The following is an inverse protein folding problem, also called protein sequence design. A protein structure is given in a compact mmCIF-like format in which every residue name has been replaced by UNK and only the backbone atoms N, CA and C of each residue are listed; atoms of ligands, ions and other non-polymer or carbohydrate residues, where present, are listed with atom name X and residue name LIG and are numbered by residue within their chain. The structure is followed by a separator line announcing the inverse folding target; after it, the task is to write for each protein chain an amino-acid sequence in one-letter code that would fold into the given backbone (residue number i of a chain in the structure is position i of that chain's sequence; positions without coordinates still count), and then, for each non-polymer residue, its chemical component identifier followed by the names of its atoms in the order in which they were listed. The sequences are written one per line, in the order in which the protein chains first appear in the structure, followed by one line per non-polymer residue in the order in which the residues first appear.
data_IF_981949782907
#
_entry.id   IF_981949782907
#
_cell.length_a   1.000
_cell.length_b   1.000
_cell.length_c   1.000
_cell.angle_alpha   90.00
_cell.angle_beta   90.00
_cell.angle_gamma   90.00
#
_symmetry.space_group_name_H-M   'P 1'
#
loop_
_entity.id
_entity.type
_entity.pdbx_description
1 polymer ?
#
# COMPACT_ATOMS: atom_id res chain seq x y z
N UNK A 1 -15.90 -2.19 -11.58
CA UNK A 1 -14.56 -2.47 -12.38
C UNK A 1 -14.79 -4.46 -12.44
N UNK A 2 -14.33 -4.37 -13.71
CA UNK A 2 -14.12 -5.05 -14.40
C UNK A 2 -12.75 -5.78 -14.37
N UNK A 3 -11.74 -5.14 -13.74
CA UNK A 3 -9.92 -5.59 -13.63
C UNK A 3 -9.29 -6.92 -13.16
N UNK A 4 -8.65 -7.20 -14.16
CA UNK A 4 -8.12 -8.23 -14.26
C UNK A 4 -6.63 -8.74 -13.34
N UNK A 5 -5.94 -7.26 -12.98
CA UNK A 5 -5.25 -7.31 -12.10
C UNK A 5 -5.09 -6.00 -11.41
N UNK A 6 -4.63 -5.98 -9.97
CA UNK A 6 -4.49 -4.77 -9.34
C UNK A 6 -2.58 -4.52 -8.91
N UNK A 7 -2.32 -3.32 -9.38
CA UNK A 7 -1.04 -3.24 -9.10
C UNK A 7 -0.91 -2.65 -8.09
N UNK A 8 -0.14 -2.65 -6.83
CA UNK A 8 0.25 -1.79 -6.01
C UNK A 8 1.34 -1.15 -5.37
N UNK A 9 1.67 0.17 -5.04
CA UNK A 9 2.93 1.02 -4.76
C UNK A 9 2.41 1.25 -3.63
N UNK A 10 3.88 1.27 -2.48
CA UNK A 10 3.58 1.90 -0.76
C UNK A 10 5.07 2.72 -0.95
N UNK A 11 5.08 3.99 -0.49
CA UNK A 11 6.61 4.07 0.00
C UNK A 11 5.96 5.18 1.21
N UNK A 12 7.22 5.88 2.10
CA UNK A 12 7.48 6.41 3.13
C UNK A 12 7.97 7.69 2.84
N UNK A 13 7.21 8.37 2.94
CA UNK A 13 8.37 9.94 2.54
C UNK A 13 8.66 10.49 3.63
N UNK A 14 9.96 10.20 4.06
CA UNK A 14 10.63 11.33 5.17
C UNK A 14 10.80 12.62 5.64
N UNK A 15 10.97 13.27 6.74
CA UNK A 15 10.76 14.72 7.03
C UNK A 15 11.77 15.29 5.49
N UNK A 16 12.94 14.73 5.43
CA UNK A 16 13.87 14.92 4.76
C UNK A 16 13.81 14.62 2.76
N UNK A 17 12.66 14.43 2.64
CA UNK A 17 11.99 14.45 1.46
C UNK A 17 12.57 12.76 1.15
N UNK A 18 13.10 11.95 1.56
CA UNK A 18 13.50 10.60 1.01
C UNK A 18 12.18 9.65 1.02
N UNK A 19 11.91 9.02 0.38
CA UNK A 19 10.91 8.29 -0.40
C UNK A 19 11.89 6.72 -0.02
N UNK A 20 11.10 5.77 0.65
CA UNK A 20 11.64 4.73 1.02
C UNK A 20 10.38 3.95 0.45
N UNK A 21 10.67 2.52 -0.75
CA UNK A 21 9.66 2.22 -1.26
C UNK A 21 9.52 0.65 0.09
N UNK A 22 8.39 0.62 0.34
CA UNK A 22 7.60 -0.63 1.38
C UNK A 22 7.07 -1.83 0.92
N UNK A 23 7.11 -2.87 1.51
CA UNK A 23 6.34 -4.02 0.70
C UNK A 23 4.86 -4.39 1.53
N UNK A 24 4.06 -4.36 0.53
CA UNK A 24 2.29 -4.33 1.25
C UNK A 24 1.76 -6.20 1.21
N UNK A 25 1.39 -6.61 2.20
CA UNK A 25 1.05 -7.70 1.55
C UNK A 25 -0.23 -8.00 2.10
N UNK A 26 -1.26 -9.01 1.80
CA UNK A 26 -1.07 -9.93 0.67
C UNK A 26 -1.03 -9.07 -0.95
N UNK A 27 -0.37 -9.46 -1.83
CA UNK A 27 -0.76 -9.16 -3.62
C UNK A 27 -2.67 -8.55 -3.26
N UNK A 28 -3.03 -7.53 -3.74
CA UNK A 28 -4.49 -7.42 -3.65
C UNK A 28 -5.10 -8.61 -4.62
N UNK A 29 -4.18 -9.19 -5.77
CA UNK A 29 -4.94 -9.95 -6.66
C UNK A 29 -3.90 -11.28 -6.56
N UNK A 30 -4.90 -12.57 -6.67
CA UNK A 30 -4.13 -13.42 -6.04
C UNK A 30 -4.12 -14.59 -7.59
N UNK A 31 -3.26 -14.83 -8.27
CA UNK A 31 -3.64 -14.81 -9.40
C UNK A 31 -4.09 -16.52 -9.51
N UNK A 32 -5.16 -16.62 -10.28
CA UNK A 32 -5.76 -15.80 -11.25
C UNK A 32 -7.22 -14.63 -10.84
N UNK A 33 -6.84 -14.84 -9.65
CA UNK A 33 -8.66 -14.01 -8.73
C UNK A 33 -7.75 -12.70 -8.37
N UNK A 34 -9.06 -11.68 -8.79
CA UNK A 34 -8.80 -10.13 -8.19
C UNK A 34 -10.11 -10.68 -7.20
N UNK A 35 -10.18 -9.91 -6.06
CA UNK A 35 -11.30 -9.78 -5.22
C UNK A 35 -12.51 -9.17 -5.76
N UNK A 36 -13.53 -9.25 -6.64
CA UNK A 36 -15.03 -8.79 -7.22
C UNK A 36 -15.68 -7.87 -6.45
N UNK A 37 -14.89 -6.60 -7.38
CA UNK A 37 -16.13 -5.52 -6.61
C UNK A 37 -17.59 -5.58 -6.29
N UNK A 38 -17.96 -5.89 -5.13
CA UNK A 38 -19.40 -5.92 -4.95
C UNK A 38 -20.07 -4.58 -4.55
N UNK A 39 -20.79 -3.94 -4.88
CA UNK A 39 -22.08 -3.22 -4.27
C UNK A 39 -21.94 -2.25 -2.77
N UNK A 40 -20.98 -3.03 -2.34
CA UNK A 40 -20.58 -2.31 -0.92
C UNK A 40 -18.92 -2.12 -0.39
N UNK A 41 -18.49 -2.25 -1.82
CA UNK A 41 -17.08 -2.24 -2.13
C UNK A 41 -16.30 -3.48 -1.86
N UNK A 42 -14.75 -3.13 -1.65
CA UNK A 42 -14.06 -5.04 -1.68
C UNK A 42 -12.84 -4.03 -0.20
N UNK A 43 -13.13 -4.77 1.27
CA UNK A 43 -12.42 -4.35 2.26
C UNK A 43 -11.13 -5.47 1.73
N UNK A 44 -9.77 -4.42 1.88
CA UNK A 44 -8.54 -5.17 1.59
C UNK A 44 -8.19 -4.49 3.03
N UNK A 45 -7.03 -5.61 3.47
CA UNK A 45 -6.50 -5.27 4.79
C UNK A 45 -4.94 -6.12 4.40
N UNK A 46 -4.11 -4.53 4.00
CA UNK A 46 -2.58 -4.95 4.06
C UNK A 46 -1.73 -4.54 5.12
N UNK A 47 -1.25 -5.88 5.47
CA UNK A 47 0.40 -5.15 6.67
C UNK A 47 1.50 -5.12 5.73
N UNK A 48 1.88 -3.96 6.09
CA UNK A 48 2.72 -3.32 5.95
C UNK A 48 4.11 -3.03 6.32
N UNK A 49 5.64 -3.75 5.20
CA UNK A 49 6.82 -4.35 6.30
C UNK A 49 7.62 -3.45 5.99
N UNK A 50 8.14 -2.50 7.12
CA UNK A 50 9.09 -1.76 6.75
C UNK A 50 10.71 -2.41 7.37
N UNK A 51 11.65 -2.48 6.41
CA UNK A 51 13.26 -2.81 6.34
C UNK A 51 13.61 -2.45 8.04
N UNK A 52 14.14 -3.53 8.43
CA UNK A 52 14.94 -3.62 9.95
C UNK A 52 16.19 -2.08 10.19
N UNK A 53 16.34 -1.82 9.29
CA UNK A 53 17.55 -0.79 9.19
C UNK A 53 16.94 0.76 9.23
N UNK A 54 15.55 0.50 9.34
CA UNK A 54 14.96 2.30 9.82
C UNK A 54 15.01 2.55 10.86
N UNK A 55 16.01 3.73 11.10
CA UNK A 55 15.26 3.95 12.64
C UNK A 55 14.46 4.73 13.04
N UNK A 56 14.11 4.99 14.64
CA UNK A 56 12.77 5.36 15.08
C UNK A 56 12.72 6.64 13.97
N UNK A 57 11.36 7.02 13.25
CA UNK A 57 11.18 8.60 12.53
C UNK A 57 9.57 8.62 12.30
N UNK A 58 9.58 9.82 12.13
CA UNK A 58 7.64 10.13 11.56
C UNK A 58 7.64 10.73 9.63
N UNK A 59 6.97 9.99 9.36
CA UNK A 59 6.73 10.08 7.84
C UNK A 59 5.45 10.04 7.36
N UNK A 60 5.31 10.39 6.39
CA UNK A 60 4.02 10.08 5.16
C UNK A 60 4.33 8.74 4.60
N UNK A 61 3.55 7.90 5.30
CA UNK A 61 3.03 6.81 3.93
C UNK A 61 2.15 7.65 3.08
N UNK A 62 2.65 6.87 1.78
CA UNK A 62 1.94 6.88 0.48
C UNK A 62 1.47 5.57 0.10
N UNK A 63 0.18 5.29 -0.50
CA UNK A 63 0.10 3.80 -0.60
C UNK A 63 -1.18 4.06 -1.75
N UNK A 64 -0.81 3.37 -2.74
CA UNK A 64 -1.77 3.87 -4.18
C UNK A 64 -2.16 2.04 -5.08
N UNK A 65 -3.74 1.95 -5.01
CA UNK A 65 -3.64 0.41 -5.76
C UNK A 65 -4.03 1.25 -7.39
N UNK A 66 -3.74 0.74 -8.08
CA UNK A 66 -4.19 1.25 -9.42
C UNK A 66 -4.59 -0.62 -10.13
N UNK A 67 -6.03 -0.48 -10.96
CA UNK A 67 -6.11 -1.07 -12.37
C UNK A 67 -5.73 -1.24 -13.10
N UNK A 68 -5.02 -2.46 -14.25
CA UNK A 68 -4.75 -2.85 -15.26
C UNK A 68 -5.41 -1.72 -16.42
N UNK A 69 -6.63 -1.77 -15.99
CA UNK A 69 -7.51 -0.24 -16.78
C UNK A 69 -7.16 1.04 -16.84
N UNK A 70 -5.98 1.53 -15.66
CA UNK A 70 -5.15 2.74 -15.38
C UNK A 70 -6.47 3.48 -14.07
N UNK A 71 -7.55 2.95 -13.82
CA UNK A 71 -8.44 3.03 -12.83
C UNK A 71 -7.72 3.21 -11.71
N UNK A 72 -7.93 4.40 -10.75
CA UNK A 72 -7.45 4.39 -9.57
C UNK A 72 -8.25 3.80 -8.35
N UNK A 73 -7.99 2.47 -7.85
CA UNK A 73 -8.50 2.23 -6.90
C UNK A 73 -8.46 2.33 -5.57
N UNK A 74 -6.93 2.97 -5.06
CA UNK A 74 -7.32 3.14 -3.71
C UNK A 74 -6.17 3.88 -4.02
N UNK A 75 -6.14 5.11 -3.11
CA UNK A 75 -5.10 5.96 -2.48
C UNK A 75 -5.30 6.65 -0.99
N UNK A 76 -4.28 6.07 -0.52
CA UNK A 76 -3.75 6.46 0.82
C UNK A 76 -2.75 7.46 1.14
N UNK A 77 -2.93 8.59 1.85
CA UNK A 77 -1.95 9.39 2.62
C UNK A 77 -2.08 9.53 4.63
N UNK A 78 -1.22 9.33 4.81
CA UNK A 78 -1.25 9.60 6.38
C UNK A 78 -0.02 9.44 7.07
N UNK A 79 0.13 10.26 7.67
CA UNK A 79 1.31 10.27 8.90
C UNK A 79 1.41 9.15 9.58
N UNK A 80 2.22 8.50 9.76
CA UNK A 80 3.10 7.13 10.30
C UNK A 80 4.32 7.93 11.71
N UNK A 81 4.13 6.85 12.71
CA UNK A 81 5.11 6.70 13.61
C UNK A 81 5.84 5.19 13.69
N UNK A 82 7.07 5.34 12.93
CA UNK A 82 7.74 3.58 13.00
C UNK A 82 8.42 4.15 14.08
N UNK A 83 8.26 3.20 15.01
CA UNK A 83 9.06 2.43 16.32
C UNK A 83 9.90 1.65 16.01
N UNK A 84 10.99 1.91 17.16
CA UNK A 84 11.79 0.33 17.12
C UNK A 84 10.81 -0.74 18.01
N UNK A 85 10.78 -1.76 17.29
CA UNK A 85 10.16 -2.57 18.25
C UNK A 85 11.41 -3.40 19.33
N UNK A 86 10.90 -2.96 20.92
CA UNK A 86 12.10 -3.60 22.02
C UNK A 86 11.90 -4.86 22.13
#
# INVERSE_FOLDING_TARGET
YKSKSLSQEAYITLFNSIDIGIEVLPNPCTSPSCPEQTSDGVKFQGKVFIGDNLMPTIGMLWWKMQADTGGLAVCIKTKVEVEKKS
#
